data_IF_962596643874
#
_entry.id   IF_962596643874
#
_cell.length_a   1.000
_cell.length_b   1.000
_cell.length_c   1.000
_cell.angle_alpha   90.00
_cell.angle_beta   90.00
_cell.angle_gamma   90.00
#
_symmetry.space_group_name_H-M   'P 1'
#
loop_
_entity.id
_entity.type
_entity.pdbx_description
1 polymer ?
#
# COMPACT_ATOMS: atom_id res chain seq x y z
N UNK A 1 0.91 -6.43 4.83
CA UNK A 1 1.80 -4.79 4.08
C UNK A 1 2.62 -6.32 3.14
N UNK A 2 2.44 -5.03 1.57
CA UNK A 2 3.41 -6.00 0.66
C UNK A 2 4.05 -4.73 0.74
N UNK A 3 5.43 -5.28 0.80
CA UNK A 3 6.37 -4.25 -0.07
C UNK A 3 6.56 -4.20 -1.49
N UNK A 4 6.76 -3.19 -2.09
CA UNK A 4 7.04 -3.42 -3.68
C UNK A 4 8.59 -4.17 -3.99
N UNK A 5 9.51 -4.49 -2.57
CA UNK A 5 10.45 -5.20 -2.30
C UNK A 5 10.44 -6.07 -1.47
N UNK A 6 9.92 -7.26 -1.72
CA UNK A 6 9.37 -8.85 -0.59
C UNK A 6 10.72 -9.07 -0.17
N UNK A 7 12.32 -9.27 -0.67
CA UNK A 7 13.38 -9.39 0.22
C UNK A 7 14.58 -8.03 -0.35
N UNK A 8 14.61 -8.26 1.68
CA UNK A 8 16.10 -7.38 1.97
C UNK A 8 17.08 -8.60 2.33
N UNK A 9 18.27 -8.41 1.91
CA UNK A 9 19.73 -9.49 2.91
C UNK A 9 19.58 -8.12 3.77
N UNK A 10 19.46 -8.52 5.01
CA UNK A 10 19.98 -7.59 6.25
C UNK A 10 20.83 -6.24 6.17
N UNK A 11 21.29 -5.23 5.61
CA UNK A 11 22.20 -4.42 5.72
C UNK A 11 22.83 -4.13 3.72
N UNK A 12 22.02 -4.06 3.09
CA UNK A 12 22.20 -3.29 1.58
C UNK A 12 21.08 -2.74 0.82
N UNK A 13 20.51 -1.67 1.11
CA UNK A 13 20.01 -0.66 0.44
C UNK A 13 20.18 -0.64 -0.64
N UNK A 14 19.18 -0.95 -1.99
CA UNK A 14 19.15 -0.49 -3.28
C UNK A 14 19.82 -1.32 -4.13
N UNK A 15 20.44 -2.82 -3.50
CA UNK A 15 21.42 -3.39 -4.25
C UNK A 15 20.77 -4.05 -5.24
N UNK A 16 19.55 -4.51 -5.71
CA UNK A 16 18.88 -5.10 -6.87
C UNK A 16 17.34 -4.36 -7.65
N UNK A 17 17.40 -3.08 -7.08
CA UNK A 17 16.94 -2.42 -8.63
C UNK A 17 17.12 -2.57 -9.74
N UNK A 18 16.22 -3.50 -10.67
CA UNK A 18 16.31 -4.06 -12.00
C UNK A 18 17.16 -5.28 -12.26
N UNK A 19 16.60 -6.24 -11.41
CA UNK A 19 17.09 -7.50 -11.32
C UNK A 19 15.26 -8.45 -11.48
N UNK A 20 13.96 -7.81 -11.26
CA UNK A 20 13.55 -8.37 -11.61
C UNK A 20 11.86 -8.58 -10.89
N UNK A 21 12.01 -8.11 -9.73
CA UNK A 21 10.78 -7.86 -8.53
C UNK A 21 10.06 -6.86 -8.87
N UNK A 22 9.74 -6.07 -10.11
CA UNK A 22 8.67 -5.29 -10.47
C UNK A 22 8.03 -5.95 -11.26
N UNK A 23 8.82 -6.39 -11.82
CA UNK A 23 7.86 -7.57 -12.55
C UNK A 23 7.14 -8.36 -11.94
N UNK A 24 7.06 -9.42 -10.71
CA UNK A 24 6.47 -10.09 -9.45
C UNK A 24 5.52 -9.12 -8.87
N UNK A 25 6.55 -8.12 -8.28
CA UNK A 25 4.90 -7.08 -7.83
C UNK A 25 3.44 -6.76 -8.86
N UNK A 26 4.51 -6.34 -10.22
CA UNK A 26 2.98 -5.81 -11.53
C UNK A 26 2.26 -6.87 -11.19
N UNK A 27 2.98 -8.22 -11.51
CA UNK A 27 2.06 -9.60 -11.49
C UNK A 27 1.51 -9.98 -10.27
N UNK A 28 1.59 -9.49 -9.29
CA UNK A 28 0.59 -9.65 -8.45
C UNK A 28 -0.14 -8.42 -8.04
N UNK A 29 -0.11 -7.28 -8.53
CA UNK A 29 -1.05 -6.19 -8.42
C UNK A 29 -2.05 -6.40 -9.39
N UNK A 30 -1.61 -6.96 -10.41
CA UNK A 30 -2.32 -7.30 -11.72
C UNK A 30 -3.42 -8.37 -11.36
N UNK A 31 -3.24 -9.38 -10.48
CA UNK A 31 -3.91 -10.63 -10.06
C UNK A 31 -4.79 -10.18 -9.09
N UNK A 32 -4.31 -9.12 -7.92
CA UNK A 32 -5.27 -8.45 -7.34
C UNK A 32 -6.13 -7.59 -7.80
N UNK A 33 -5.99 -7.12 -8.75
CA UNK A 33 -7.03 -6.14 -9.37
C UNK A 33 -7.98 -6.97 -10.15
N UNK A 34 -7.69 -8.31 -10.62
CA UNK A 34 -8.80 -8.88 -11.06
C UNK A 34 -9.70 -9.69 -9.93
N UNK A 35 -9.53 -9.71 -9.06
CA UNK A 35 -10.25 -9.97 -7.55
C UNK A 35 -11.71 -9.43 -7.75
N UNK A 36 -13.10 -10.29 -7.60
CA UNK A 36 -14.14 -9.42 -7.89
C UNK A 36 -14.65 -9.40 -6.14
N UNK A 37 -13.53 -8.65 -5.16
CA UNK A 37 -14.55 -8.11 -3.84
C UNK A 37 -13.59 -6.73 -3.76
N UNK A 38 -14.22 -6.27 -2.58
CA UNK A 38 -13.70 -4.96 -2.48
C UNK A 38 -12.29 -5.23 -2.08
N UNK A 39 -10.78 -4.19 -2.30
CA UNK A 39 -9.55 -4.60 -1.72
C UNK A 39 -9.36 -2.89 -1.65
N UNK A 40 -8.74 -2.28 -0.67
CA UNK A 40 -7.81 -1.18 -0.75
C UNK A 40 -6.22 -0.85 -0.75
N UNK A 41 -6.38 -0.41 -1.61
CA UNK A 41 -4.44 -0.20 -1.94
C UNK A 41 -4.10 1.00 -1.82
N UNK A 42 -3.11 1.22 -0.57
CA UNK A 42 -3.01 2.47 -0.31
C UNK A 42 -1.20 2.23 -0.99
N UNK A 43 -0.99 3.74 -1.30
CA UNK A 43 0.08 3.91 -2.50
C UNK A 43 0.75 5.35 -1.79
N UNK A 44 2.32 4.66 -0.81
CA UNK A 44 2.71 6.54 -0.50
C UNK A 44 4.08 6.11 -1.00
N UNK A 45 4.11 7.37 -1.71
CA UNK A 45 5.52 8.19 -2.74
C UNK A 45 4.82 7.67 -4.00
N UNK A 46 6.07 8.28 -4.64
CA UNK A 46 6.02 8.13 -6.04
C UNK A 46 6.41 6.88 -6.93
N UNK A 47 6.96 5.97 -6.53
CA UNK A 47 7.12 4.19 -6.72
C UNK A 47 5.77 3.85 -6.30
N UNK A 48 5.14 3.62 -5.47
CA UNK A 48 4.03 2.87 -5.23
C UNK A 48 2.72 3.99 -5.97
N UNK A 49 2.69 4.88 -6.07
CA UNK A 49 1.94 5.71 -7.27
C UNK A 49 1.57 5.67 -8.66
N UNK A 50 3.11 5.15 -9.17
CA UNK A 50 3.29 4.75 -10.91
C UNK A 50 2.29 3.36 -10.79
N UNK A 51 1.97 2.79 -9.62
CA UNK A 51 1.31 1.25 -10.13
C UNK A 51 -0.23 1.49 -9.98
N UNK A 52 -0.75 2.47 -10.05
CA UNK A 52 -2.09 3.11 -10.09
C UNK A 52 -2.49 2.87 -11.65
N UNK A 53 -1.52 2.68 -12.73
CA UNK A 53 -2.15 2.43 -13.77
C UNK A 53 -2.70 1.01 -14.05
N UNK A 54 -2.40 0.42 -13.46
CA UNK A 54 -2.86 -1.01 -13.43
C UNK A 54 -4.12 -1.64 -12.61
N UNK A 55 -4.48 -0.42 -11.89
CA UNK A 55 -5.71 -0.61 -10.76
C UNK A 55 -6.88 0.24 -11.59
N UNK A 56 -7.58 -0.77 -12.09
CA UNK A 56 -8.83 -0.15 -13.17
C UNK A 56 -10.49 -0.86 -12.50
N UNK A 57 -10.05 -1.81 -11.29
CA UNK A 57 -11.20 -2.49 -11.33
C UNK A 57 -12.11 -1.22 -10.08
N UNK A 58 -13.40 -0.94 -10.60
CA UNK A 58 -13.92 0.01 -9.60
C UNK A 58 -14.79 -0.40 -8.49
N UNK A 59 -14.67 -1.47 -8.17
CA UNK A 59 -14.91 -2.28 -6.98
C UNK A 59 -13.78 -1.75 -5.80
N UNK A 60 -12.37 -1.39 -6.23
CA UNK A 60 -11.29 -1.43 -5.28
C UNK A 60 -11.13 0.16 -5.31
N UNK A 61 -10.45 0.49 -3.99
CA UNK A 61 -10.28 2.17 -3.64
C UNK A 61 -9.24 2.22 -3.78
N UNK A 62 -8.24 3.57 -4.33
CA UNK A 62 -7.00 3.73 -4.28
C UNK A 62 -6.84 4.82 -3.04
N UNK A 63 -5.90 4.67 -2.42
CA UNK A 63 -5.89 5.88 -1.45
C UNK A 63 -3.92 6.28 -1.76
N UNK A 64 -4.02 7.30 -1.39
CA UNK A 64 -2.60 8.30 -2.27
C UNK A 64 -2.46 8.98 -1.37
N UNK A 65 -1.33 8.98 -0.91
CA UNK A 65 -0.39 10.15 0.08
C UNK A 65 0.90 10.13 -0.31
N UNK A 66 2.21 11.42 -0.12
CA UNK A 66 3.11 11.15 -0.05
C UNK A 66 3.68 10.33 0.84
N UNK A 67 5.43 10.06 0.54
CA UNK A 67 5.88 8.61 1.51
C UNK A 67 6.04 9.04 3.00
N UNK A 68 6.06 7.93 3.76
CA UNK A 68 5.75 8.59 5.01
C UNK A 68 7.26 8.89 6.09
N UNK A 69 8.00 9.16 4.73
CA UNK A 69 9.44 9.33 5.34
C UNK A 69 9.52 11.01 6.32
N UNK A 70 10.30 11.36 6.79
CA UNK A 70 10.36 12.58 7.27
C UNK A 70 10.74 13.54 6.56
N UNK A 71 11.33 13.21 5.12
CA UNK A 71 11.91 14.46 4.21
C UNK A 71 10.39 14.65 3.36
N UNK A 72 9.66 14.18 3.73
CA UNK A 72 7.98 14.26 2.56
C UNK A 72 6.77 14.20 3.50
N UNK A 73 7.19 13.91 4.91
CA UNK A 73 5.59 13.29 5.04
C UNK A 73 4.71 14.39 5.63
N UNK A 74 5.52 15.95 5.86
CA UNK A 74 4.71 17.04 5.87
C UNK A 74 4.10 17.76 4.77
N UNK A 75 4.87 17.17 3.74
CA UNK A 75 4.10 17.49 2.34
C UNK A 75 2.61 16.71 1.85
N UNK A 76 1.91 15.98 2.81
CA UNK A 76 0.38 15.73 3.05
C UNK A 76 0.35 13.71 3.07
N UNK A 77 1.53 13.50 3.53
CA UNK A 77 1.07 12.41 4.64
C UNK A 77 0.53 12.86 6.23
N UNK A 78 0.69 13.53 6.81
CA UNK A 78 0.08 13.68 7.85
C UNK A 78 -0.84 14.22 7.56
N UNK A 79 -2.08 14.11 7.86
CA UNK A 79 -3.45 14.42 7.85
C UNK A 79 -4.28 13.74 6.25
N UNK A 80 -3.62 12.16 5.49
CA UNK A 80 -4.38 11.79 4.77
C UNK A 80 -5.14 10.98 5.26
N UNK A 81 -5.12 10.81 6.61
CA UNK A 81 -6.11 9.91 7.05
C UNK A 81 -6.65 8.05 6.29
N UNK A 82 -5.44 7.59 5.84
CA UNK A 82 -5.54 6.60 5.07
C UNK A 82 -6.24 5.40 5.50
N UNK A 83 -5.65 5.08 7.33
CA UNK A 83 -6.33 4.16 7.89
C UNK A 83 -7.63 4.39 8.28
N UNK A 84 -7.97 5.77 8.83
CA UNK A 84 -9.76 5.82 8.60
C UNK A 84 -10.64 5.62 7.55
N UNK A 85 -10.07 6.00 5.78
CA UNK A 85 -10.70 6.30 5.02
C UNK A 85 -11.06 4.59 4.40
N UNK A 86 -9.72 3.40 5.10
CA UNK A 86 -10.11 2.34 4.49
C UNK A 86 -11.11 1.25 5.64
N UNK A 87 -11.31 1.83 6.44
CA UNK A 87 -12.33 1.05 7.19
C UNK A 87 -13.33 1.80 6.86
N UNK A 88 -14.10 3.27 6.66
CA UNK A 88 -15.32 3.82 5.78
C UNK A 88 -15.16 3.08 4.57
N UNK A 89 -14.27 2.90 3.99
CA UNK A 89 -14.22 2.10 2.72
C UNK A 89 -14.86 0.31 3.27
N UNK A 90 -14.53 -0.21 4.03
CA UNK A 90 -14.82 -1.56 4.08
C UNK A 90 -15.91 -1.53 4.90
N UNK A 91 -16.65 -0.55 5.83
CA UNK A 91 -17.69 -0.93 6.15
C UNK A 91 -18.75 -0.45 5.25
N UNK A 92 -18.39 0.71 4.55
CA UNK A 92 -19.44 0.87 3.27
C UNK A 92 -19.88 -0.16 2.68
N UNK A 93 -19.19 -1.70 2.10
CA UNK A 93 -18.84 -2.42 1.29
C UNK A 93 -19.22 -4.13 2.44
N UNK A 94 -19.81 -3.97 3.66
CA UNK A 94 -19.96 -4.96 4.57
C UNK A 94 -18.96 -5.69 5.08
N UNK A 95 -18.00 -4.90 4.45
CA UNK A 95 -16.44 -5.95 5.43
C UNK A 95 -15.87 -5.57 6.47
N UNK A 96 -15.80 -6.15 7.44
CA UNK A 96 -14.97 -6.26 9.07
C UNK A 96 -14.23 -4.98 8.59
N UNK A 97 -13.90 -3.81 9.02
CA UNK A 97 -12.75 -2.91 9.84
C UNK A 97 -11.71 -3.33 10.19
N UNK A 98 -10.56 -3.10 9.52
CA UNK A 98 -9.18 -3.41 10.51
C UNK A 98 -9.27 -2.41 11.53
N UNK A 99 -8.93 -3.55 12.83
CA UNK A 99 -8.28 -2.65 14.05
C UNK A 99 -6.57 -2.74 13.69
N UNK A 100 -6.57 -1.28 13.65
CA UNK A 100 -5.05 -0.92 13.39
C UNK A 100 -4.44 -0.46 14.54
N UNK A 101 -4.39 -0.74 16.40
CA UNK A 101 -4.13 -0.51 17.02
C UNK A 101 -3.14 -2.07 17.28
N UNK A 102 -1.77 -1.86 17.50
CA UNK A 102 -0.57 -2.90 17.65
C UNK A 102 -0.49 -3.11 18.96
N UNK A 103 -0.35 -4.37 19.44
CA UNK A 103 -0.37 -4.75 20.88
C UNK A 103 0.85 -4.06 21.50
N UNK A 104 0.85 -3.89 22.96
CA UNK A 104 1.91 -2.91 23.54
C UNK A 104 2.39 -4.42 24.05
N UNK A 105 3.52 -4.93 23.72
CA UNK A 105 4.67 -5.96 23.71
C UNK A 105 5.27 -4.89 25.34
N UNK A 106 5.26 -5.40 26.22
CA UNK A 106 5.96 -4.64 27.63
C UNK A 106 7.36 -5.92 27.79
N UNK A 107 8.59 -4.75 27.12
CA UNK A 107 9.73 -5.82 27.38
C UNK A 107 10.17 -5.67 29.18
#
# INVERSE_FOLDING_TARGET
>A
MLNTVLTVRAHQANSHKDIGWEQFTDAAIRVLNTIDRPIVFILWGAPAQRKESMLNNPKHLILKAPHPSPLSAYRGFFGSKPFSKTNEFLIANGIEPIDWQIENVRG
#
